data_IF_833556792695
#
_entry.id   IF_833556792695
#
_cell.length_a   1.000
_cell.length_b   1.000
_cell.length_c   1.000
_cell.angle_alpha   90.00
_cell.angle_beta   90.00
_cell.angle_gamma   90.00
#
_symmetry.space_group_name_H-M   'P 1'
#
loop_
_entity.id
_entity.type
_entity.pdbx_description
1 polymer ?
#
# COMPACT_ATOMS: atom_id res chain seq x y z
N UNK A 1 -9.02 -20.13 -11.88
CA UNK A 1 -8.77 -20.98 -10.72
C UNK A 1 -6.99 -21.36 -10.60
N UNK A 2 -6.39 -20.77 -10.00
CA UNK A 2 -4.73 -21.21 -10.01
C UNK A 2 -4.38 -22.68 -9.68
N UNK A 3 -3.71 -23.00 -10.37
CA UNK A 3 -3.11 -24.27 -9.90
C UNK A 3 -2.57 -24.73 -9.05
N UNK A 4 -2.11 -25.77 -8.46
CA UNK A 4 -1.53 -26.04 -7.21
C UNK A 4 -0.12 -25.83 -6.84
N UNK A 5 0.44 -24.98 -7.82
CA UNK A 5 1.67 -24.40 -8.20
C UNK A 5 1.88 -22.61 -8.01
N UNK A 6 0.40 -21.88 -7.91
CA UNK A 6 -0.07 -20.50 -7.67
C UNK A 6 0.02 -19.67 -9.03
N UNK A 7 -0.05 -20.54 -10.10
CA UNK A 7 0.14 -19.37 -11.36
C UNK A 7 -1.48 -19.45 -11.81
N UNK A 8 -1.41 -17.76 -12.11
CA UNK A 8 -2.76 -17.59 -12.68
C UNK A 8 -3.13 -18.35 -14.18
N UNK A 9 -4.34 -19.30 -13.93
CA UNK A 9 -5.04 -20.03 -15.11
C UNK A 9 -5.83 -19.25 -16.11
N UNK A 10 -6.00 -17.69 -15.71
CA UNK A 10 -6.67 -17.31 -16.19
C UNK A 10 -6.14 -15.10 -16.44
N UNK A 11 -4.77 -15.03 -16.67
CA UNK A 11 -4.14 -13.84 -16.73
C UNK A 11 -5.30 -12.83 -16.88
N UNK A 12 -6.51 -12.66 -17.72
CA UNK A 12 -7.23 -12.20 -18.51
C UNK A 12 -8.94 -11.68 -17.17
N UNK A 13 -8.56 -12.54 -16.45
CA UNK A 13 -9.57 -12.18 -15.46
C UNK A 13 -9.52 -11.14 -14.28
N UNK A 14 -10.48 -9.99 -14.37
CA UNK A 14 -10.27 -8.62 -13.66
C UNK A 14 -9.99 -8.94 -11.94
N UNK A 15 -9.73 -10.00 -11.01
CA UNK A 15 -8.87 -10.30 -10.15
C UNK A 15 -7.80 -10.91 -10.04
N UNK A 16 -7.42 -11.37 -11.09
CA UNK A 16 -5.72 -12.32 -11.61
C UNK A 16 -4.96 -12.29 -10.59
N UNK A 17 -4.39 -11.31 -10.46
CA UNK A 17 -3.12 -10.64 -9.48
C UNK A 17 -3.93 -10.75 -8.05
N UNK A 18 -5.27 -10.78 -7.61
CA UNK A 18 -5.51 -10.89 -5.89
C UNK A 18 -5.64 -12.54 -6.06
N UNK A 19 -5.90 -13.24 -6.97
CA UNK A 19 -5.94 -14.48 -6.16
C UNK A 19 -4.77 -15.39 -6.76
N UNK A 20 -3.71 -14.64 -7.21
CA UNK A 20 -2.50 -15.20 -7.75
C UNK A 20 -1.96 -14.94 -5.92
N UNK A 21 -2.37 -14.06 -5.42
CA UNK A 21 -1.70 -13.50 -4.48
C UNK A 21 -1.95 -14.47 -2.97
N UNK A 22 -3.36 -14.35 -3.15
CA UNK A 22 -3.83 -15.52 -2.21
C UNK A 22 -3.50 -17.13 -2.64
N UNK A 23 -2.86 -17.19 -3.52
CA UNK A 23 -2.47 -18.92 -3.52
C UNK A 23 -1.14 -18.88 -3.48
N UNK A 24 -0.36 -17.87 -3.80
CA UNK A 24 0.89 -17.48 -3.25
C UNK A 24 1.19 -18.29 -1.47
N UNK A 25 0.19 -17.42 -0.89
CA UNK A 25 -0.01 -17.16 0.88
C UNK A 25 -0.46 -18.51 0.97
N UNK A 26 -0.81 -19.66 0.57
CA UNK A 26 -1.24 -20.72 1.00
C UNK A 26 0.02 -21.76 0.79
N UNK A 27 1.15 -21.19 0.00
CA UNK A 27 1.89 -22.27 -0.25
C UNK A 27 3.42 -21.79 0.44
N UNK A 28 2.86 -20.07 1.35
CA UNK A 28 4.05 -20.21 2.64
C UNK A 28 3.78 -18.37 2.14
N UNK A 29 4.45 -17.80 3.39
CA UNK A 29 4.80 -16.09 3.45
C UNK A 29 5.50 -15.57 2.39
N UNK A 30 5.16 -14.79 2.01
CA UNK A 30 5.60 -13.80 0.62
C UNK A 30 6.28 -12.76 1.71
N UNK A 31 7.68 -12.36 1.04
CA UNK A 31 8.54 -11.41 1.51
C UNK A 31 9.21 -10.67 0.54
N UNK A 32 9.74 -9.12 0.93
CA UNK A 32 9.66 -8.22 0.73
C UNK A 32 11.52 -7.76 1.22
N UNK A 33 12.44 -7.88 0.63
CA UNK A 33 13.42 -6.63 1.17
C UNK A 33 12.99 -4.82 1.52
N UNK A 34 13.50 -4.41 2.52
CA UNK A 34 12.75 -3.20 2.18
C UNK A 34 14.01 -2.98 2.67
N UNK A 35 14.53 -1.76 1.72
CA UNK A 35 15.85 -1.10 1.05
C UNK A 35 15.62 0.73 1.24
N UNK A 36 16.76 0.91 1.88
CA UNK A 36 16.85 2.44 2.22
C UNK A 36 17.80 2.74 0.45
N UNK A 37 17.60 3.45 -0.35
CA UNK A 37 18.83 4.33 -1.10
C UNK A 37 18.68 5.95 -0.47
N UNK A 38 20.01 5.90 -0.12
CA UNK A 38 21.21 7.22 0.60
C UNK A 38 21.14 8.10 -0.02
N UNK A 39 20.10 9.52 0.13
CA UNK A 39 21.11 10.66 -0.87
C UNK A 39 22.32 10.82 -0.54
N UNK A 40 22.99 11.46 -1.68
CA UNK A 40 23.96 12.36 -2.18
C UNK A 40 23.92 13.31 -2.27
N UNK A 41 25.31 14.21 -2.16
CA UNK A 41 25.22 15.59 -2.15
C UNK A 41 24.48 15.97 -3.88
N UNK A 42 24.07 15.53 -5.02
CA UNK A 42 23.74 15.85 -6.22
C UNK A 42 22.55 15.39 -6.28
N UNK A 43 21.91 14.93 -4.89
CA UNK A 43 20.33 14.38 -5.43
C UNK A 43 19.75 15.31 -4.86
N UNK A 44 18.05 15.55 -5.47
CA UNK A 44 17.08 16.77 -4.86
C UNK A 44 16.16 15.69 -4.39
N UNK A 45 16.18 15.57 -3.19
CA UNK A 45 14.81 15.07 -2.01
C UNK A 45 13.66 15.51 -2.03
N UNK A 46 13.46 16.48 -2.58
CA UNK A 46 12.33 17.54 -3.22
C UNK A 46 11.72 17.46 -4.38
N UNK A 47 12.46 16.79 -5.26
CA UNK A 47 11.57 16.35 -6.91
C UNK A 47 11.42 14.86 -6.83
N UNK A 48 10.58 14.31 -6.99
CA UNK A 48 9.78 13.26 -7.15
C UNK A 48 10.02 12.50 -8.52
N UNK A 49 10.44 13.48 -9.69
CA UNK A 49 10.32 13.25 -11.00
C UNK A 49 11.50 12.74 -11.63
N UNK A 50 12.72 12.55 -10.39
CA UNK A 50 14.06 12.23 -11.28
C UNK A 50 14.14 11.45 -10.17
N UNK A 51 14.59 10.06 -11.03
CA UNK A 51 14.88 8.49 -9.90
C UNK A 51 16.41 9.19 -9.45
N UNK A 52 17.10 8.79 -8.79
CA UNK A 52 18.18 8.78 -8.15
C UNK A 52 19.46 7.56 -8.53
N UNK A 53 20.30 7.97 -8.75
CA UNK A 53 21.62 7.22 -10.06
C UNK A 53 21.44 5.09 -9.02
N UNK A 54 21.22 4.62 -9.44
CA UNK A 54 21.81 3.07 -9.02
C UNK A 54 22.60 3.24 -8.24
N UNK A 55 23.87 3.85 -8.63
CA UNK A 55 25.28 3.95 -8.08
C UNK A 55 24.95 4.63 -6.41
N UNK A 56 24.06 5.03 -5.79
CA UNK A 56 23.53 5.59 -4.64
C UNK A 56 23.76 4.38 -3.96
N UNK A 57 24.46 4.89 -2.88
CA UNK A 57 24.62 3.71 -1.25
C UNK A 57 23.01 3.31 -1.37
N UNK A 58 22.80 2.18 -0.96
CA UNK A 58 21.80 1.09 -0.34
C UNK A 58 22.12 0.82 0.97
N UNK A 59 20.88 0.95 1.31
CA UNK A 59 21.35 -0.25 3.07
C UNK A 59 19.74 -0.66 3.55
N UNK A 60 20.22 -2.28 3.78
CA UNK A 60 19.20 -3.22 4.16
C UNK A 60 18.53 -3.01 5.14
N UNK A 61 17.19 -2.47 5.43
CA UNK A 61 16.53 -2.18 6.52
C UNK A 61 15.51 -3.14 7.49
N UNK A 62 15.92 -4.05 6.31
CA UNK A 62 15.01 -5.22 6.73
C UNK A 62 14.43 -6.58 5.68
N UNK A 63 13.23 -7.02 6.42
CA UNK A 63 12.57 -7.71 5.23
C UNK A 63 10.89 -7.72 5.94
N UNK A 64 9.98 -7.64 5.44
CA UNK A 64 8.78 -7.65 5.21
C UNK A 64 8.28 -8.55 5.22
N UNK A 65 7.92 -9.30 5.74
CA UNK A 65 6.67 -11.35 5.46
C UNK A 65 5.26 -10.97 6.00
N UNK A 66 4.69 -10.51 4.65
CA UNK A 66 2.91 -10.83 4.61
C UNK A 66 2.97 -12.82 4.89
N UNK A 67 2.23 -12.50 5.69
CA UNK A 67 1.79 -14.45 6.32
C UNK A 67 0.30 -14.69 6.00
N UNK A 68 -0.70 -13.47 5.77
CA UNK A 68 -2.19 -13.59 5.86
C UNK A 68 -2.85 -12.14 4.92
N UNK A 69 -3.31 -12.46 4.21
CA UNK A 69 -4.39 -11.37 3.53
C UNK A 69 -5.92 -11.96 3.97
N UNK A 70 -6.81 -11.03 3.83
CA UNK A 70 -8.12 -10.72 3.68
C UNK A 70 -8.71 -9.71 2.74
N UNK A 71 -9.90 -10.65 1.76
CA UNK A 71 -10.57 -10.01 1.07
C UNK A 71 -10.78 -8.26 1.58
N UNK A 72 -10.64 -7.11 0.90
CA UNK A 72 -11.13 -5.76 0.90
C UNK A 72 -12.69 -5.80 1.64
N UNK A 73 -13.57 -6.56 1.25
CA UNK A 73 -14.55 -6.18 1.38
C UNK A 73 -14.95 -6.31 3.13
N UNK A 74 -14.03 -7.63 3.49
CA UNK A 74 -14.07 -8.35 4.97
C UNK A 74 -13.45 -7.92 5.67
N UNK A 75 -12.14 -7.04 4.84
CA UNK A 75 -10.97 -6.45 5.16
C UNK A 75 -10.91 -5.16 6.50
N UNK A 76 -10.47 -5.23 7.36
CA UNK A 76 -10.15 -3.76 8.39
C UNK A 76 -9.24 -2.79 6.85
N UNK A 77 -9.01 -2.76 6.13
CA UNK A 77 -7.58 -1.93 5.05
C UNK A 77 -9.39 -0.50 4.54
N UNK A 78 -10.24 -0.97 4.48
CA UNK A 78 -11.40 0.30 4.31
C UNK A 78 -10.93 1.12 5.70
N UNK A 79 -11.32 1.21 6.69
CA UNK A 79 -11.07 1.70 7.68
C UNK A 79 -10.04 2.85 7.98
N UNK A 80 -8.72 2.01 7.56
CA UNK A 80 -7.41 2.45 7.86
C UNK A 80 -7.25 3.64 6.92
N UNK A 81 -6.15 5.07 7.14
CA UNK A 81 -5.93 6.27 6.78
C UNK A 81 -4.63 5.71 6.43
N UNK A 82 -4.09 5.29 5.30
CA UNK A 82 -2.61 5.45 5.14
C UNK A 82 -1.95 6.71 4.77
N UNK A 83 -1.77 7.60 5.89
CA UNK A 83 -1.23 9.31 5.26
C UNK A 83 0.27 8.65 5.15
N UNK A 84 0.95 9.38 4.43
CA UNK A 84 2.33 9.26 4.08
C UNK A 84 2.74 10.26 5.28
N UNK A 85 2.25 11.23 5.99
CA UNK A 85 3.08 11.62 6.64
C UNK A 85 2.94 11.56 8.30
N UNK A 86 2.49 10.48 8.90
CA UNK A 86 2.76 9.91 10.37
C UNK A 86 3.34 8.66 10.12
N UNK A 87 4.66 9.16 10.75
CA UNK A 87 5.74 8.92 10.35
C UNK A 87 6.20 8.26 11.92
N UNK A 88 7.06 7.13 11.82
CA UNK A 88 7.94 7.24 13.70
C UNK A 88 9.06 8.03 14.00
N UNK A 89 9.55 8.11 15.02
CA UNK A 89 9.98 8.68 15.71
C UNK A 89 11.67 8.22 14.98
N UNK A 90 12.03 9.28 14.34
CA UNK A 90 13.46 9.50 13.71
C UNK A 90 13.76 9.53 12.19
N UNK A 91 12.24 9.74 11.83
CA UNK A 91 12.30 10.26 10.39
C UNK A 91 10.77 11.71 10.40
N UNK A 92 11.75 12.43 9.66
CA UNK A 92 10.81 13.50 8.87
C UNK A 92 10.84 13.43 7.32
N UNK A 93 9.45 14.59 6.87
CA UNK A 93 9.25 14.73 5.31
C UNK A 93 10.40 15.74 5.13
N UNK A 94 10.83 15.16 3.42
CA UNK A 94 11.18 15.75 2.58
C UNK A 94 10.35 16.60 2.64
N UNK A 95 10.97 18.18 1.81
CA UNK A 95 10.50 19.49 1.34
C UNK A 95 9.62 19.02 -0.13
N UNK A 96 9.27 18.01 -0.57
CA UNK A 96 8.97 17.04 -1.71
C UNK A 96 7.00 17.81 -1.42
N UNK A 97 6.74 18.87 -2.41
CA UNK A 97 5.49 19.64 -2.64
C UNK A 97 4.46 18.28 -2.56
N UNK A 98 4.42 17.42 -3.75
CA UNK A 98 3.46 15.95 -3.93
C UNK A 98 3.73 15.30 -2.56
N UNK A 99 4.59 14.80 -1.56
CA UNK A 99 4.51 14.66 -0.51
C UNK A 99 3.54 15.25 -0.02
N UNK A 100 3.97 16.77 0.59
CA UNK A 100 3.38 17.50 1.68
C UNK A 100 1.47 17.42 1.36
N UNK A 101 1.36 17.68 -0.51
CA UNK A 101 -0.05 17.57 -0.85
C UNK A 101 -0.95 16.25 -0.96
N UNK A 102 -0.03 14.98 -0.51
CA UNK A 102 -1.07 13.83 -0.34
C UNK A 102 -1.86 13.70 0.97
N UNK A 103 -0.72 14.03 1.88
CA UNK A 103 -1.91 13.47 3.20
C UNK A 103 -3.20 14.32 3.14
N UNK A 104 -3.16 15.77 2.52
CA UNK A 104 -4.58 16.03 2.49
C UNK A 104 -5.47 15.30 1.81
N UNK A 105 -5.18 15.06 0.24
CA UNK A 105 -5.80 13.98 -0.40
C UNK A 105 -5.75 12.40 0.31
N UNK A 106 -5.45 11.78 1.63
CA UNK A 106 -5.54 10.53 1.51
C UNK A 106 -6.93 10.94 2.85
N UNK A 107 -6.90 12.05 3.45
CA UNK A 107 -7.79 12.45 4.58
C UNK A 107 -8.96 12.88 3.84
N UNK A 108 -9.16 13.28 2.68
CA UNK A 108 -10.28 14.11 2.00
C UNK A 108 -11.00 12.57 1.66
N UNK A 109 -9.91 11.47 1.00
CA UNK A 109 -10.85 9.78 0.24
C UNK A 109 -11.27 9.12 1.68
N UNK A 110 -10.08 9.43 2.83
CA UNK A 110 -10.96 8.66 3.97
C UNK A 110 -11.96 9.16 4.33
N UNK A 111 -12.09 10.25 4.58
CA UNK A 111 -13.46 11.30 5.21
C UNK A 111 -14.68 10.81 4.33
N UNK A 112 -14.41 10.77 2.92
CA UNK A 112 -15.22 10.01 1.23
C UNK A 112 -16.03 8.73 1.43
N UNK A 113 -14.90 8.01 2.02
CA UNK A 113 -14.99 6.79 2.11
C UNK A 113 -16.28 6.03 3.58
N UNK A 114 -15.41 7.04 4.45
CA UNK A 114 -16.12 7.24 6.20
C UNK A 114 -17.44 7.09 6.11
N UNK A 115 -18.34 8.36 5.23
CA UNK A 115 -19.39 8.90 4.83
C UNK A 115 -20.26 7.69 4.15
N UNK A 116 -19.92 6.85 3.06
CA UNK A 116 -20.66 6.12 2.56
C UNK A 116 -20.48 4.67 3.29
N UNK A 117 -19.83 4.20 3.79
CA UNK A 117 -20.06 3.01 4.82
C UNK A 117 -21.36 3.95 6.16
N UNK A 118 -20.95 5.11 6.57
CA UNK A 118 -22.04 5.47 7.20
C UNK A 118 -22.91 5.60 6.40
N UNK A 119 -23.38 5.90 5.28
CA UNK A 119 -24.60 5.73 4.72
C UNK A 119 -25.16 4.63 4.20
N UNK A 120 -24.55 3.99 4.24
CA UNK A 120 -24.88 2.43 3.67
C UNK A 120 -25.55 1.49 4.94
N UNK A 121 -24.89 1.70 6.25
CA UNK A 121 -25.26 1.46 7.35
C UNK A 121 -26.80 2.26 7.49
N UNK A 122 -27.26 3.36 7.31
CA UNK A 122 -28.35 4.04 7.77
C UNK A 122 -29.38 3.26 7.02
N UNK A 123 -29.15 3.41 5.66
CA UNK A 123 -30.35 3.07 4.62
C UNK A 123 -29.81 1.72 4.65
N UNK A 124 -28.88 0.61 5.18
CA UNK A 124 -29.70 -0.43 4.95
C UNK A 124 -30.19 -1.25 6.26
N UNK A 125 -30.19 0.09 7.23
CA UNK A 125 -30.75 -0.41 8.35
C UNK A 125 -32.56 0.05 8.95
N UNK A 126 -33.15 1.06 7.46
CA UNK A 126 -34.23 1.59 7.53
C UNK A 126 -34.89 0.74 6.54
N UNK A 127 -34.72 -0.56 6.02
CA UNK A 127 -35.64 -1.77 5.82
C UNK A 127 -35.63 -2.97 6.41
N UNK A 128 -35.68 -3.14 7.77
CA UNK A 128 -35.69 -4.22 8.92
C UNK A 128 -36.75 -3.67 9.91
#
# INVERSE_FOLDING_TARGET
LTDDVGQITDAEATDALQQEFFSRLQQGPVRFALEFTLATANDNPADATIPWPETNPQLSAGTIVIEQASLQDAGACNAINFDPLVLPAGFAPSEDPILRARAAAYAESHRRRAREVLMQQVTGGANE
#
